data_IF_583381725800
#
_entry.id   IF_583381725800
#
_cell.length_a   1.000
_cell.length_b   1.000
_cell.length_c   1.000
_cell.angle_alpha   90.00
_cell.angle_beta   90.00
_cell.angle_gamma   90.00
#
_symmetry.space_group_name_H-M   'P 1'
#
loop_
_entity.id
_entity.type
_entity.pdbx_description
1 polymer ?
#
# COMPACT_ATOMS: atom_id res chain seq x y z
N UNK A 1 -25.05 -18.06 4.13
CA UNK A 1 -24.27 -18.94 3.04
C UNK A 1 -22.45 -18.92 2.92
N UNK A 2 -21.86 -20.14 2.76
CA UNK A 2 -20.51 -19.85 2.62
C UNK A 2 -20.40 -19.73 1.19
N UNK A 3 -19.71 -18.46 1.10
CA UNK A 3 -18.90 -18.11 -0.10
C UNK A 3 -17.76 -18.91 -0.64
N UNK A 4 -16.74 -19.03 0.37
CA UNK A 4 -15.42 -19.52 -0.06
C UNK A 4 -14.73 -19.84 1.55
N UNK A 5 -14.51 -21.13 1.17
CA UNK A 5 -13.37 -21.14 2.48
C UNK A 5 -11.84 -20.54 1.98
N UNK A 6 -11.34 -20.77 3.08
CA UNK A 6 -10.41 -20.10 3.44
C UNK A 6 -9.57 -20.26 4.49
N UNK A 7 -8.10 -19.72 4.50
CA UNK A 7 -7.56 -19.81 6.27
C UNK A 7 -7.32 -18.63 6.82
N UNK A 8 -7.45 -18.38 8.41
CA UNK A 8 -6.76 -16.72 8.64
C UNK A 8 -5.81 -17.21 9.68
N UNK A 9 -5.32 -15.94 10.82
CA UNK A 9 -5.17 -16.13 11.79
C UNK A 9 -6.06 -16.13 13.01
N UNK A 10 -5.76 -16.63 14.04
CA UNK A 10 -6.70 -16.29 15.64
C UNK A 10 -5.97 -14.85 16.01
N UNK A 11 -6.72 -13.83 16.14
CA UNK A 11 -6.27 -12.91 16.90
C UNK A 11 -5.83 -12.47 17.90
N UNK A 12 -5.85 -13.55 18.87
CA UNK A 12 -5.10 -13.76 20.02
C UNK A 12 -3.77 -14.50 20.01
N UNK A 13 -3.96 -16.15 19.63
CA UNK A 13 -2.70 -16.57 19.48
C UNK A 13 -1.81 -17.31 18.39
N UNK A 14 -1.83 -15.89 17.60
CA UNK A 14 -1.80 -16.39 16.09
C UNK A 14 -1.59 -17.59 15.01
N UNK A 15 -1.96 -18.59 15.78
CA UNK A 15 -2.20 -19.76 15.01
C UNK A 15 -3.06 -19.82 14.02
N UNK A 16 -3.02 -20.37 12.71
CA UNK A 16 -3.21 -20.39 11.60
C UNK A 16 -4.72 -21.74 11.72
N UNK A 17 -5.95 -20.75 11.11
CA UNK A 17 -7.38 -21.36 11.69
C UNK A 17 -7.77 -21.72 10.15
N UNK A 18 -9.03 -22.32 10.10
CA UNK A 18 -9.90 -22.59 9.26
C UNK A 18 -10.92 -21.14 9.10
N UNK A 19 -11.16 -20.29 8.11
CA UNK A 19 -11.94 -19.70 7.93
C UNK A 19 -12.91 -19.56 6.70
N UNK A 20 -13.53 -19.04 6.79
CA UNK A 20 -14.67 -18.66 5.20
C UNK A 20 -15.34 -17.28 5.08
N UNK A 21 -15.64 -17.04 4.14
CA UNK A 21 -16.16 -15.88 3.73
C UNK A 21 -17.70 -16.17 3.81
N UNK A 22 -18.64 -15.72 4.51
CA UNK A 22 -19.81 -15.93 4.45
C UNK A 22 -20.65 -14.12 4.30
N UNK A 23 -21.50 -14.40 4.00
CA UNK A 23 -22.65 -13.46 3.79
C UNK A 23 -23.19 -13.25 5.20
N UNK A 24 -23.34 -12.11 5.89
CA UNK A 24 -23.83 -11.59 6.55
C UNK A 24 -25.13 -11.82 7.22
N UNK A 25 -25.53 -11.85 7.93
CA UNK A 25 -27.16 -12.33 8.22
C UNK A 25 -28.05 -11.09 8.54
N UNK A 26 -27.37 -10.20 8.88
CA UNK A 26 -27.66 -8.71 8.79
C UNK A 26 -28.12 -8.09 8.05
N UNK A 27 -26.92 -8.39 7.44
CA UNK A 27 -27.09 -7.08 6.24
C UNK A 27 -26.49 -8.46 4.73
N UNK A 28 -27.21 -8.44 3.58
CA UNK A 28 -27.13 -9.51 2.53
C UNK A 28 -25.83 -8.57 1.60
N UNK A 29 -25.85 -7.30 1.56
CA UNK A 29 -24.81 -6.50 0.96
C UNK A 29 -23.29 -6.62 1.46
N UNK A 30 -23.30 -7.12 2.91
CA UNK A 30 -22.69 -7.38 3.80
C UNK A 30 -21.77 -8.74 3.89
N UNK A 31 -20.07 -8.82 3.20
CA UNK A 31 -19.37 -10.27 3.24
C UNK A 31 -18.77 -9.97 4.42
N UNK A 32 -18.33 -11.66 5.19
CA UNK A 32 -17.61 -11.01 6.47
C UNK A 32 -16.54 -12.61 6.68
N UNK A 33 -15.24 -12.15 6.67
CA UNK A 33 -14.57 -13.32 7.50
C UNK A 33 -14.84 -13.93 8.59
N UNK A 34 -15.29 -14.91 8.60
CA UNK A 34 -15.56 -15.50 10.00
C UNK A 34 -14.81 -17.12 10.20
N UNK A 35 -14.37 -17.29 11.43
CA UNK A 35 -13.18 -17.99 11.86
C UNK A 35 -13.39 -18.17 12.92
N UNK A 36 -12.72 -19.67 13.36
CA UNK A 36 -12.90 -20.07 14.86
C UNK A 36 -11.61 -20.54 15.34
N UNK A 37 -11.39 -20.31 16.30
CA UNK A 37 -10.05 -20.56 17.06
C UNK A 37 -10.34 -21.73 18.33
N UNK A 38 -9.90 -22.86 18.50
CA UNK A 38 -10.62 -23.56 19.32
C UNK A 38 -10.76 -23.31 21.04
N UNK A 39 -9.36 -22.57 21.15
CA UNK A 39 -9.22 -21.48 22.46
C UNK A 39 -9.69 -20.28 23.01
N UNK A 40 -10.01 -20.02 21.42
CA UNK A 40 -10.84 -18.24 21.61
C UNK A 40 -11.54 -17.82 21.08
N UNK A 41 -12.20 -18.95 20.71
CA UNK A 41 -13.90 -19.17 19.97
C UNK A 41 -13.78 -18.33 19.12
N UNK A 42 -15.33 -17.94 18.11
CA UNK A 42 -15.26 -17.15 16.77
C UNK A 42 -15.56 -15.84 16.75
N UNK A 43 -14.65 -15.20 15.79
CA UNK A 43 -14.40 -14.07 15.13
C UNK A 43 -15.28 -13.72 13.72
N UNK A 44 -15.77 -12.68 13.57
CA UNK A 44 -16.35 -12.39 12.44
C UNK A 44 -15.63 -10.77 12.04
N UNK A 45 -15.37 -10.65 11.07
CA UNK A 45 -15.09 -9.20 10.50
C UNK A 45 -15.51 -9.09 9.03
N UNK A 46 -15.99 -7.70 9.08
CA UNK A 46 -16.93 -7.67 7.65
C UNK A 46 -15.40 -7.13 6.80
N UNK A 47 -15.05 -7.48 5.28
CA UNK A 47 -14.49 -7.54 4.40
C UNK A 47 -14.70 -7.16 3.06
N UNK A 48 -15.89 -6.97 2.72
CA UNK A 48 -16.68 -6.44 2.00
C UNK A 48 -18.16 -5.98 2.24
N UNK A 49 -18.09 -4.59 1.86
CA UNK A 49 -19.55 -4.31 1.76
C UNK A 49 -20.19 -3.59 0.36
N UNK A 50 -21.05 -4.16 -0.08
CA UNK A 50 -21.61 -3.78 -1.81
C UNK A 50 -22.11 -2.20 -0.99
N UNK A 51 -22.19 -1.56 -1.56
CA UNK A 51 -22.81 -0.05 -1.78
C UNK A 51 -22.69 0.76 -3.25
N UNK A 52 -24.15 1.68 -3.65
CA UNK A 52 -24.02 2.28 -4.55
C UNK A 52 -25.45 1.49 -5.33
N UNK A 53 -25.74 2.01 -6.65
CA UNK A 53 -27.08 1.50 -7.08
C UNK A 53 -27.19 1.84 -8.88
N UNK A 54 -26.75 0.91 -9.35
CA UNK A 54 -26.99 0.86 -10.83
C UNK A 54 -25.71 1.34 -11.59
N UNK A 55 -24.85 2.44 -11.99
CA UNK A 55 -23.49 2.52 -12.30
C UNK A 55 -22.59 3.18 -11.43
N UNK A 56 -23.33 3.54 -10.38
CA UNK A 56 -22.27 3.42 -9.38
C UNK A 56 -22.23 2.52 -8.28
N UNK A 57 -22.31 1.50 -8.36
CA UNK A 57 -22.87 0.20 -7.58
C UNK A 57 -21.59 -0.21 -7.81
N UNK A 58 -20.81 -0.51 -6.37
CA UNK A 58 -19.36 -1.49 -5.85
C UNK A 58 -19.75 -2.61 -6.56
N UNK A 59 -18.08 -3.35 -7.18
CA UNK A 59 -18.27 -4.44 -7.51
C UNK A 59 -18.83 -5.58 -6.43
N UNK A 60 -19.67 -6.59 -6.95
CA UNK A 60 -20.35 -7.60 -6.07
C UNK A 60 -18.99 -8.41 -5.62
N UNK A 61 -19.33 -9.18 -4.54
CA UNK A 61 -17.51 -10.03 -3.92
C UNK A 61 -17.15 -10.93 -4.88
N UNK A 62 -18.47 -11.81 -5.47
CA UNK A 62 -18.13 -12.93 -6.21
C UNK A 62 -17.15 -12.48 -7.46
N UNK A 63 -17.52 -10.72 -8.10
CA UNK A 63 -17.51 -10.99 -9.27
C UNK A 63 -15.56 -10.27 -9.22
N UNK A 64 -15.41 -10.08 -8.09
CA UNK A 64 -14.44 -9.21 -7.57
C UNK A 64 -13.23 -10.38 -7.00
N UNK A 65 -13.56 -11.43 -6.64
CA UNK A 65 -12.47 -12.29 -6.55
C UNK A 65 -12.33 -13.29 -7.53
N UNK A 66 -10.46 -13.09 -8.01
CA UNK A 66 -9.84 -14.04 -8.81
C UNK A 66 -8.88 -14.70 -8.47
N UNK A 67 -9.09 -15.60 -8.12
CA UNK A 67 -7.70 -16.68 -7.40
C UNK A 67 -7.01 -16.77 -8.30
N UNK A 68 -5.53 -16.70 -8.01
CA UNK A 68 -4.18 -16.86 -8.77
C UNK A 68 -3.54 -18.00 -7.88
N UNK A 69 -2.80 -18.83 -9.12
CA UNK A 69 -1.92 -19.55 -8.81
C UNK A 69 -0.58 -19.08 -7.71
N UNK A 70 -0.41 -19.45 -6.74
CA UNK A 70 0.63 -19.21 -5.79
C UNK A 70 2.39 -19.04 -6.50
N UNK A 71 3.44 -18.44 -6.54
CA UNK A 71 4.74 -18.23 -6.91
C UNK A 71 5.03 -18.54 -5.54
N UNK A 72 6.42 -19.53 -5.29
CA UNK A 72 7.53 -19.57 -4.11
C UNK A 72 8.92 -18.95 -4.71
N UNK A 73 9.64 -18.90 -3.52
CA UNK A 73 10.61 -17.87 -3.50
C UNK A 73 12.06 -19.59 -4.05
N UNK A 74 12.36 -18.98 -5.05
CA UNK A 74 12.85 -19.67 -6.70
C UNK A 74 14.43 -20.67 -5.57
N UNK A 75 15.20 -19.63 -4.64
CA UNK A 75 15.91 -19.70 -3.82
C UNK A 75 15.54 -19.90 -2.23
N UNK A 76 14.82 -20.66 -1.21
CA UNK A 76 14.79 -20.25 -0.11
C UNK A 76 15.78 -20.06 0.78
N UNK A 77 14.99 -19.26 1.98
CA UNK A 77 16.64 -18.69 2.50
C UNK A 77 16.30 -18.91 3.87
N UNK A 78 15.17 -19.80 4.49
CA UNK A 78 14.82 -20.28 6.00
C UNK A 78 14.07 -21.18 5.79
N UNK A 79 14.49 -22.35 6.49
CA UNK A 79 13.51 -23.61 7.11
C UNK A 79 12.14 -23.66 7.42
N UNK A 80 11.14 -24.58 7.47
CA UNK A 80 9.89 -24.63 7.79
C UNK A 80 10.45 -25.26 8.95
N UNK A 81 9.73 -24.40 9.83
CA UNK A 81 10.17 -25.04 11.52
C UNK A 81 8.78 -24.97 12.28
N UNK A 82 7.87 -24.12 12.66
CA UNK A 82 6.97 -23.53 13.18
C UNK A 82 5.87 -23.28 12.02
N UNK A 83 6.30 -23.21 11.15
CA UNK A 83 4.98 -22.72 9.98
C UNK A 83 4.45 -21.66 9.99
N UNK A 84 3.63 -20.70 8.84
CA UNK A 84 3.02 -19.69 8.87
C UNK A 84 2.09 -19.39 9.98
N UNK A 85 2.21 -18.25 10.90
CA UNK A 85 3.17 -17.09 10.63
C UNK A 85 4.62 -17.18 11.34
N UNK A 86 4.81 -18.12 11.95
CA UNK A 86 6.29 -18.15 12.34
C UNK A 86 7.31 -17.95 11.91
N UNK A 87 7.50 -18.82 10.71
CA UNK A 87 8.88 -19.10 9.78
C UNK A 87 8.22 -17.94 9.22
N UNK A 88 8.17 -16.76 9.67
CA UNK A 88 7.91 -15.65 8.63
C UNK A 88 9.28 -14.92 7.98
N UNK A 89 9.83 -15.44 6.81
CA UNK A 89 10.81 -15.22 6.07
C UNK A 89 10.79 -15.96 4.37
N UNK A 90 11.43 -16.34 3.85
CA UNK A 90 11.76 -16.68 2.95
C UNK A 90 11.98 -18.16 2.62
N UNK A 91 10.77 -18.86 2.97
CA UNK A 91 10.95 -20.08 3.15
C UNK A 91 10.02 -21.08 2.24
N UNK A 92 10.38 -22.26 1.49
CA UNK A 92 10.12 -22.86 0.82
C UNK A 92 8.15 -22.62 0.20
N UNK A 93 7.35 -22.96 1.52
CA UNK A 93 6.19 -22.66 1.72
C UNK A 93 5.28 -21.40 1.68
N UNK A 94 6.46 -20.40 1.37
CA UNK A 94 6.07 -18.66 0.87
C UNK A 94 5.43 -18.41 -0.04
N UNK A 95 4.17 -18.74 -0.45
CA UNK A 95 3.48 -18.54 -1.48
C UNK A 95 2.78 -17.06 -1.75
N UNK A 96 3.86 -16.35 -2.40
CA UNK A 96 3.53 -14.87 -2.83
C UNK A 96 5.08 -14.63 -3.16
N UNK A 97 4.97 -14.24 -4.65
CA UNK A 97 5.97 -13.40 -5.17
C UNK A 97 6.36 -12.03 -4.68
N UNK A 98 7.57 -11.47 -4.64
CA UNK A 98 8.16 -10.71 -4.19
C UNK A 98 7.82 -9.49 -5.19
N UNK A 99 6.93 -8.60 -5.06
CA UNK A 99 7.20 -7.21 -6.16
C UNK A 99 7.87 -6.58 -5.56
N UNK A 100 8.18 -5.47 -3.97
CA UNK A 100 8.72 -4.64 -3.42
C UNK A 100 9.40 -5.55 -1.98
N UNK A 101 10.32 -5.01 -1.65
CA UNK A 101 10.94 -5.20 -0.34
C UNK A 101 10.90 -4.15 0.26
N UNK A 102 10.17 -4.16 1.41
CA UNK A 102 10.27 -2.76 2.28
C UNK A 102 11.16 -3.39 3.64
N UNK A 103 12.41 -2.14 3.88
CA UNK A 103 13.62 -2.21 4.72
C UNK A 103 12.70 -1.34 5.58
N UNK A 104 12.39 -1.81 7.30
CA UNK A 104 12.83 -0.99 7.81
C UNK A 104 13.83 -0.38 8.48
N UNK A 105 14.57 0.71 8.18
CA UNK A 105 15.95 0.66 8.57
C UNK A 105 16.21 1.88 10.08
N UNK A 106 15.27 2.10 10.74
CA UNK A 106 15.04 2.48 12.20
C UNK A 106 13.76 2.79 12.56
N UNK A 107 13.95 3.05 14.31
CA UNK A 107 12.57 2.80 14.96
C UNK A 107 12.27 4.42 15.10
N UNK A 108 13.49 5.46 15.49
CA UNK A 108 13.24 6.75 15.44
C UNK A 108 12.23 7.60 14.58
N UNK A 109 11.44 8.69 15.00
CA UNK A 109 10.78 9.36 14.32
C UNK A 109 10.44 10.61 14.47
N UNK A 110 10.63 11.24 13.80
CA UNK A 110 10.35 12.84 14.70
C UNK A 110 8.80 13.29 14.68
N UNK A 111 8.08 12.62 14.74
CA UNK A 111 6.42 12.67 14.80
C UNK A 111 5.80 11.37 16.19
N UNK A 112 5.13 12.16 16.80
CA UNK A 112 4.75 11.14 17.74
C UNK A 112 2.81 10.84 17.69
N UNK A 113 2.85 10.35 16.07
CA UNK A 113 1.31 10.49 15.56
C UNK A 113 0.31 9.51 16.44
N UNK A 114 -0.76 9.70 16.76
CA UNK A 114 -2.01 8.57 17.63
C UNK A 114 -2.19 7.81 16.67
N UNK A 115 -2.10 7.95 15.25
CA UNK A 115 -2.30 6.46 14.57
C UNK A 115 -0.88 6.04 13.95
N UNK A 116 -0.45 5.52 14.28
CA UNK A 116 0.57 4.68 13.93
C UNK A 116 0.98 3.18 13.79
N UNK A 117 1.09 2.77 13.09
CA UNK A 117 1.27 0.92 13.07
C UNK A 117 2.27 0.48 13.63
N UNK A 118 3.44 1.15 13.41
CA UNK A 118 4.79 0.76 13.68
C UNK A 118 5.26 1.28 14.99
N UNK A 119 4.28 1.99 15.74
CA UNK A 119 4.55 2.50 17.23
C UNK A 119 5.70 3.60 17.27
N UNK A 120 5.94 4.00 16.35
CA UNK A 120 7.35 4.75 16.21
C UNK A 120 7.22 6.26 16.98
N UNK A 121 8.14 6.61 17.09
CA UNK A 121 8.22 7.95 18.48
C UNK A 121 7.83 7.64 19.90
N UNK A 122 7.28 6.61 20.79
CA UNK A 122 7.38 6.05 22.06
C UNK A 122 8.80 6.22 22.58
N UNK A 123 8.91 6.54 23.37
CA UNK A 123 10.40 6.43 24.08
C UNK A 123 11.08 5.00 23.99
N UNK A 124 11.98 5.07 23.65
CA UNK A 124 12.54 3.66 23.33
C UNK A 124 13.15 3.80 24.74
N UNK A 125 12.86 2.13 25.07
CA UNK A 125 13.07 1.65 26.35
C UNK A 125 14.96 1.51 26.44
N UNK A 126 15.69 2.76 27.11
CA UNK A 126 17.12 2.67 27.62
C UNK A 126 17.52 1.67 28.37
N UNK A 127 16.87 0.59 28.63
CA UNK A 127 17.18 -0.78 29.41
C UNK A 127 17.57 -1.86 28.48
N UNK A 128 17.03 -1.51 26.93
CA UNK A 128 17.34 -2.82 26.01
C UNK A 128 18.86 -2.82 25.38
N UNK A 129 19.83 -1.62 25.52
CA UNK A 129 21.08 -1.55 24.84
C UNK A 129 20.91 -1.47 23.12
N UNK A 130 19.68 -1.90 22.82
CA UNK A 130 19.72 -1.60 21.16
C UNK A 130 19.74 -0.82 20.87
N UNK A 131 20.41 -0.46 19.55
CA UNK A 131 20.63 1.00 18.87
C UNK A 131 18.91 0.89 17.81
N UNK A 132 18.43 1.56 18.11
CA UNK A 132 16.91 2.61 17.19
C UNK A 132 17.33 2.16 15.71
N UNK A 133 18.18 2.44 15.18
CA UNK A 133 19.27 2.59 13.61
C UNK A 133 20.02 0.91 13.50
N UNK A 134 18.92 0.59 12.08
CA UNK A 134 19.48 -0.76 11.56
C UNK A 134 21.28 -0.25 11.46
N UNK A 135 22.37 -1.19 11.82
CA UNK A 135 23.60 -1.21 10.69
C UNK A 135 23.68 -1.23 9.56
N UNK A 136 24.40 -0.56 8.80
CA UNK A 136 24.19 -0.81 7.30
C UNK A 136 24.90 -2.36 6.88
N UNK A 137 25.60 -3.07 7.32
CA UNK A 137 26.11 -3.90 7.05
C UNK A 137 24.72 -5.22 7.32
N UNK A 138 24.44 -4.78 8.38
CA UNK A 138 23.03 -5.65 8.48
C UNK A 138 21.83 -5.38 7.44
N UNK A 139 21.28 -4.12 7.30
CA UNK A 139 20.81 -3.62 6.01
C UNK A 139 21.04 -3.94 4.45
N UNK A 140 22.58 -4.05 4.22
CA UNK A 140 23.33 -4.43 3.16
C UNK A 140 22.81 -6.21 3.33
N UNK A 141 23.06 -6.78 3.97
CA UNK A 141 22.68 -8.32 4.11
C UNK A 141 21.11 -8.47 3.92
N UNK A 142 20.27 -7.85 4.47
CA UNK A 142 19.08 -8.24 3.96
C UNK A 142 18.64 -7.83 2.97
N UNK A 143 19.10 -6.81 2.14
CA UNK A 143 18.89 -6.36 0.12
C UNK A 143 19.25 -7.50 -0.31
N UNK A 144 20.70 -8.28 0.18
CA UNK A 144 21.09 -9.02 -0.97
C UNK A 144 20.77 -10.75 -0.61
N UNK A 145 19.68 -10.98 0.58
CA UNK A 145 19.33 -12.11 0.89
C UNK A 145 17.49 -11.56 0.41
N UNK A 146 17.02 -11.09 0.36
CA UNK A 146 15.75 -10.64 -0.44
C UNK A 146 15.83 -11.00 -2.20
N UNK A 147 17.09 -10.48 -2.50
CA UNK A 147 17.52 -10.32 -4.29
C UNK A 147 17.66 -11.89 -4.54
N UNK A 148 18.81 -12.30 -3.49
CA UNK A 148 19.24 -13.71 -3.64
C UNK A 148 17.85 -14.88 -3.64
N UNK A 149 16.73 -14.24 -2.70
CA UNK A 149 15.58 -15.53 -2.90
C UNK A 149 14.82 -15.13 -3.75
N UNK A 150 14.36 -13.64 -4.22
CA UNK A 150 13.19 -13.25 -4.87
C UNK A 150 13.30 -13.30 -6.26
N UNK A 151 14.65 -12.88 -6.45
CA UNK A 151 14.91 -12.14 -7.54
C UNK A 151 14.96 -10.79 -8.00
N UNK A 152 14.75 -9.93 -8.82
CA UNK A 152 14.43 -8.42 -9.25
C UNK A 152 13.41 -8.31 -8.87
N UNK A 153 13.51 -7.47 -7.86
CA UNK A 153 12.44 -6.60 -7.02
C UNK A 153 12.54 -4.54 -6.66
N UNK A 154 11.24 -3.86 -6.72
CA UNK A 154 11.68 -2.87 -5.91
C UNK A 154 11.68 -2.84 -4.73
N UNK A 155 12.25 -1.83 -4.19
CA UNK A 155 12.74 -1.00 -2.70
C UNK A 155 11.76 -0.20 -2.14
N UNK A 156 11.15 -0.44 -1.10
CA UNK A 156 10.61 0.84 -0.18
C UNK A 156 11.49 0.60 1.30
N UNK A 157 11.90 1.90 1.49
CA UNK A 157 13.01 2.30 2.49
C UNK A 157 12.37 3.16 3.47
N UNK A 158 11.52 2.53 4.77
CA UNK A 158 10.83 2.57 5.90
C UNK A 158 11.49 2.57 7.36
N UNK A 159 10.32 2.23 8.19
CA UNK A 159 10.86 2.72 9.92
C UNK A 159 9.60 3.52 10.46
N UNK A 160 10.46 4.21 11.24
CA UNK A 160 9.76 5.31 11.66
C UNK A 160 9.54 6.51 10.79
N UNK A 161 11.09 7.17 11.02
CA UNK A 161 10.74 8.07 9.74
C UNK A 161 12.49 7.62 9.40
N UNK A 162 12.56 7.66 8.42
CA UNK A 162 13.96 7.49 7.58
C UNK A 162 14.56 8.57 7.07
N UNK A 163 14.23 9.75 6.89
CA UNK A 163 14.60 10.90 7.05
C UNK A 163 15.33 11.31 8.37
N UNK A 164 15.11 11.10 9.26
CA UNK A 164 15.89 10.99 10.70
C UNK A 164 17.35 10.41 10.50
N UNK A 165 17.99 9.86 9.67
CA UNK A 165 18.87 9.41 9.48
C UNK A 165 20.07 10.47 8.67
N UNK A 166 20.91 10.28 8.96
CA UNK A 166 21.72 11.44 7.96
C UNK A 166 22.90 10.46 6.98
N UNK A 167 23.01 9.04 7.62
CA UNK A 167 23.43 8.22 6.12
C UNK A 167 22.21 7.81 5.46
N UNK A 168 21.08 7.89 5.59
CA UNK A 168 19.55 7.67 4.36
C UNK A 168 20.58 7.84 3.01
N UNK A 169 21.14 8.31 2.72
CA UNK A 169 21.91 8.51 1.20
C UNK A 169 22.37 7.73 1.06
N UNK A 170 23.51 7.03 1.85
CA UNK A 170 24.30 5.92 1.31
C UNK A 170 23.41 4.40 1.45
N UNK A 171 22.47 4.52 2.29
CA UNK A 171 21.42 3.29 2.51
C UNK A 171 20.37 3.36 1.08
N UNK A 172 20.13 4.64 0.08
CA UNK A 172 19.65 4.38 -0.88
C UNK A 172 20.47 4.03 -2.03
N UNK A 173 21.70 4.67 -2.03
CA UNK A 173 23.26 4.00 -2.41
C UNK A 173 23.36 2.42 -2.96
N UNK A 174 23.54 1.76 -1.77
CA UNK A 174 23.51 0.40 -1.09
C UNK A 174 22.27 -0.12 -2.31
N UNK A 175 21.28 0.47 -2.26
CA UNK A 175 19.97 -0.47 -3.00
C UNK A 175 20.38 -0.30 -4.57
N UNK A 176 20.94 1.24 -4.88
CA UNK A 176 21.00 1.12 -6.64
C UNK A 176 22.19 0.30 -6.97
N UNK A 177 23.28 0.28 -6.12
CA UNK A 177 24.19 -0.57 -6.34
C UNK A 177 24.11 -1.87 -6.56
N UNK A 178 22.60 -2.66 -6.19
CA UNK A 178 22.18 -3.62 -6.14
C UNK A 178 21.18 -3.99 -7.09
N UNK A 179 21.02 -3.19 -7.52
CA UNK A 179 20.36 -3.25 -9.07
C UNK A 179 18.96 -3.10 -8.96
N UNK A 180 18.35 -2.54 -7.91
CA UNK A 180 17.08 -3.00 -7.71
C UNK A 180 15.81 -1.69 -8.53
N UNK A 181 14.64 -2.51 -9.21
CA UNK A 181 14.35 -1.74 -10.09
C UNK A 181 13.69 0.02 -9.74
N UNK A 182 13.41 -0.12 -8.82
CA UNK A 182 12.75 1.43 -8.17
C UNK A 182 13.16 1.31 -6.51
N UNK A 183 13.82 2.60 -6.22
CA UNK A 183 14.08 3.14 -5.15
C UNK A 183 13.54 4.03 -4.55
N UNK A 184 12.57 3.77 -3.65
CA UNK A 184 11.67 4.70 -2.63
C UNK A 184 11.55 4.67 -1.37
N UNK A 185 11.59 5.95 -0.87
CA UNK A 185 11.92 6.22 0.26
C UNK A 185 10.37 6.62 0.89
N UNK A 186 9.46 5.88 1.96
CA UNK A 186 8.65 6.22 2.79
C UNK A 186 8.89 7.34 3.70
N UNK A 187 7.92 8.76 4.06
CA UNK A 187 8.31 9.89 4.66
C UNK A 187 7.40 10.30 5.26
N UNK A 188 7.04 10.93 6.49
CA UNK A 188 6.26 12.30 6.65
C UNK A 188 6.61 13.12 6.14
N UNK A 189 7.49 13.63 5.44
CA UNK A 189 8.01 14.64 4.65
C UNK A 189 8.57 15.59 5.52
N UNK A 190 8.71 16.38 6.73
CA UNK A 190 9.49 17.25 7.45
C UNK A 190 10.44 17.49 7.13
N UNK A 191 11.48 17.02 7.18
CA UNK A 191 12.94 16.95 6.59
C UNK A 191 13.14 17.40 5.11
N UNK A 192 11.84 16.80 4.55
CA UNK A 192 12.09 17.36 2.93
C UNK A 192 11.56 18.48 2.74
N UNK A 193 10.38 19.22 3.73
CA UNK A 193 10.52 20.69 3.44
C UNK A 193 11.11 21.65 4.67
N UNK A 194 11.93 21.04 5.48
CA UNK A 194 12.77 22.17 5.95
C UNK A 194 14.03 22.19 5.90
N UNK A 195 14.59 21.23 5.22
CA UNK A 195 15.92 21.32 4.61
C UNK A 195 15.86 21.48 3.01
N UNK A 196 16.45 22.83 2.79
CA UNK A 196 17.19 23.24 1.54
C UNK A 196 18.35 22.00 0.81
N UNK A 197 17.46 21.56 -0.57
CA UNK A 197 18.78 20.69 -1.18
C UNK A 197 18.75 19.32 -1.00
N UNK A 198 17.91 19.37 0.49
CA UNK A 198 17.76 17.74 1.00
C UNK A 198 17.17 16.62 -0.03
N UNK A 199 15.98 16.81 -0.88
CA UNK A 199 15.16 16.31 -1.86
C UNK A 199 16.19 15.92 -3.17
N UNK A 200 17.41 16.96 -3.46
CA UNK A 200 18.42 16.97 -4.23
C UNK A 200 19.86 15.62 -3.90
N UNK A 201 19.75 16.10 -2.56
CA UNK A 201 20.67 14.89 -2.24
C UNK A 201 20.41 13.68 -1.91
N UNK A 202 19.08 12.87 -1.87
CA UNK A 202 18.47 11.84 -1.92
C UNK A 202 18.44 11.67 -3.86
N UNK A 203 17.76 12.17 -4.06
CA UNK A 203 18.16 12.04 -5.79
C UNK A 203 19.47 11.74 -6.43
N UNK A 204 20.51 12.24 -5.56
CA UNK A 204 21.62 12.42 -6.10
C UNK A 204 22.63 10.77 -6.00
N UNK A 205 21.99 10.37 -5.05
CA UNK A 205 22.22 9.06 -4.07
C UNK A 205 21.12 7.84 -4.80
N UNK A 206 20.63 9.12 -5.79
CA UNK A 206 19.45 7.86 -6.42
C UNK A 206 18.32 6.99 -5.97
N UNK A 207 17.56 7.94 -5.54
CA UNK A 207 16.19 7.73 -5.16
C UNK A 207 15.65 8.52 -6.63
N UNK A 208 14.19 7.18 -6.39
CA UNK A 208 13.25 7.48 -8.31
C UNK A 208 12.00 7.69 -7.15
N UNK A 209 12.05 7.91 -5.91
CA UNK A 209 10.55 8.16 -5.68
C UNK A 209 10.58 8.77 -4.10
N UNK A 210 9.81 9.15 -4.13
CA UNK A 210 8.94 9.59 -2.58
C UNK A 210 7.51 8.94 -2.07
N UNK A 211 7.58 7.95 -0.98
CA UNK A 211 6.09 7.92 -0.79
C UNK A 211 5.39 9.09 0.92
N UNK A 212 4.74 9.91 0.00
CA UNK A 212 5.21 10.80 1.10
C UNK A 212 3.43 10.79 1.83
N UNK A 213 3.28 10.36 3.29
CA UNK A 213 2.43 10.26 4.04
C UNK A 213 1.72 11.58 4.11
N UNK A 214 0.40 11.55 3.53
CA UNK A 214 -1.18 12.69 3.25
C UNK A 214 -2.48 12.16 3.61
N UNK A 215 -2.62 12.54 4.77
CA UNK A 215 -4.19 11.76 4.75
C UNK A 215 -5.26 12.58 4.64
N UNK A 216 -5.44 14.27 3.77
CA UNK A 216 -6.18 14.96 3.80
C UNK A 216 -6.55 16.03 3.07
N UNK A 217 -7.24 17.02 3.23
CA UNK A 217 -7.39 18.20 2.92
C UNK A 217 -7.48 18.95 3.91
N UNK A 218 -7.54 18.90 4.94
CA UNK A 218 -8.50 19.50 6.52
C UNK A 218 -7.18 19.04 7.15
N UNK A 219 -6.61 20.41 7.76
CA UNK A 219 -5.88 20.41 9.15
C UNK A 219 -6.10 19.64 10.24
N UNK A 220 -7.94 19.79 10.72
CA UNK A 220 -8.42 18.54 11.02
C UNK A 220 -8.41 17.13 11.24
N UNK A 221 -8.28 16.61 10.18
CA UNK A 221 -7.80 15.33 9.97
C UNK A 221 -6.61 14.83 9.94
N UNK A 222 -5.37 15.80 10.08
CA UNK A 222 -4.57 15.59 10.12
C UNK A 222 -4.32 15.69 12.18
N UNK A 223 -5.08 16.70 12.49
CA UNK A 223 -4.55 16.81 13.93
C UNK A 223 -5.12 15.82 15.04
N UNK A 224 -6.53 14.58 13.80
CA UNK A 224 -6.40 13.52 14.66
C UNK A 224 -5.97 12.37 14.11
N UNK A 225 -4.93 12.80 12.75
CA UNK A 225 -4.24 10.95 13.08
C UNK A 225 -2.95 11.23 12.92
N UNK A 226 -2.16 12.49 13.10
CA UNK A 226 -0.77 12.60 13.03
C UNK A 226 -0.54 13.40 14.47
N UNK A 227 -1.49 14.14 15.19
CA UNK A 227 -1.20 15.43 16.23
C UNK A 227 -0.96 16.54 15.81
N UNK A 228 -0.74 16.62 15.06
CA UNK A 228 -0.59 18.46 14.65
C UNK A 228 -0.87 18.54 12.99
N UNK A 229 -0.67 19.79 13.31
CA UNK A 229 -1.11 20.66 11.55
C UNK A 229 -0.46 19.79 10.75
N UNK A 230 -0.36 19.87 9.18
CA UNK A 230 0.77 19.20 8.48
C UNK A 230 0.85 19.80 6.93
N UNK A 231 -0.51 20.29 6.29
CA UNK A 231 -0.46 20.93 4.84
C UNK A 231 0.36 21.42 4.52
N UNK A 232 0.78 22.76 5.13
CA UNK A 232 2.05 23.70 4.51
C UNK A 232 2.95 23.11 4.42
N UNK A 233 3.67 22.37 5.78
CA UNK A 233 4.76 21.36 5.12
C UNK A 233 5.12 20.64 3.83
N UNK A 234 3.70 19.98 3.92
CA UNK A 234 3.50 18.71 3.24
C UNK A 234 3.83 19.48 1.79
N UNK A 235 3.20 20.53 1.49
CA UNK A 235 3.02 21.34 0.31
C UNK A 235 4.51 21.51 -0.41
N UNK A 236 4.67 22.14 0.61
CA UNK A 236 6.44 22.44 0.66
C UNK A 236 7.62 21.36 -0.12
N UNK A 237 6.85 19.86 0.99
CA UNK A 237 7.93 18.98 0.77
C UNK A 237 7.56 18.43 -1.00
N UNK A 238 6.23 18.32 -1.08
CA UNK A 238 6.14 18.17 -2.65
C UNK A 238 6.87 18.82 -3.80
N UNK A 239 6.79 20.44 -3.36
CA UNK A 239 7.94 21.27 -4.25
C UNK A 239 8.73 21.21 -4.37
N UNK A 240 9.74 20.93 -3.44
CA UNK A 240 11.14 20.30 -2.91
C UNK A 240 11.32 18.93 -3.89
N UNK A 241 10.67 17.99 -3.77
CA UNK A 241 10.66 16.99 -4.49
C UNK A 241 10.66 17.16 -6.18
N UNK A 242 9.42 18.05 -6.59
CA UNK A 242 9.16 18.54 -7.45
C UNK A 242 10.91 19.57 -8.34
N UNK A 243 11.48 20.19 -7.20
CA UNK A 243 12.23 21.01 -8.05
C UNK A 243 13.42 19.70 -8.34
N UNK A 244 14.00 19.07 -7.15
CA UNK A 244 14.82 18.01 -7.04
C UNK A 244 14.57 17.08 -8.53
N UNK A 245 13.27 17.06 -9.33
CA UNK A 245 13.00 15.94 -10.23
C UNK A 245 12.76 14.47 -9.80
N UNK A 246 11.99 14.26 -8.33
CA UNK A 246 11.53 13.40 -7.74
C UNK A 246 9.89 13.26 -7.89
N UNK A 247 9.71 11.61 -8.22
CA UNK A 247 8.46 11.39 -8.09
C UNK A 247 8.07 11.32 -6.82
N UNK A 248 6.69 11.87 -6.52
CA UNK A 248 5.60 11.75 -5.44
C UNK A 248 4.49 11.21 -5.33
N UNK A 249 4.08 10.16 -4.60
CA UNK A 249 3.18 9.02 -4.24
C UNK A 249 2.56 9.73 -3.04
N UNK A 250 1.11 10.37 -3.02
CA UNK A 250 0.81 10.66 -1.86
C UNK A 250 0.32 9.50 -1.12
N UNK A 251 0.08 9.38 -0.49
CA UNK A 251 -0.32 8.11 0.58
C UNK A 251 -1.49 8.37 2.30
N UNK A 252 -2.54 8.24 2.13
CA UNK A 252 -3.82 8.70 2.62
C UNK A 252 -3.99 7.42 3.36
N UNK A 253 -3.80 7.28 4.56
CA UNK A 253 -4.26 6.25 5.72
C UNK A 253 -5.76 6.98 5.86
N UNK A 254 -6.51 6.14 5.65
CA UNK A 254 -8.13 6.57 6.32
C UNK A 254 -8.78 5.86 7.07
N UNK A 255 -9.84 6.19 7.68
CA UNK A 255 -10.37 6.22 9.00
C UNK A 255 -11.61 6.37 8.46
N UNK A 256 -12.41 5.64 9.11
CA UNK A 256 -14.16 5.88 9.01
C UNK A 256 -14.66 7.32 10.08
N UNK A 257 -15.15 8.54 9.74
CA UNK A 257 -15.75 9.73 10.28
C UNK A 257 -14.76 10.65 10.96
N UNK A 258 -13.50 10.19 10.41
CA UNK A 258 -12.48 11.25 9.92
C UNK A 258 -11.95 11.42 8.55
N UNK A 259 -11.77 11.32 7.67
CA UNK A 259 -11.23 11.44 6.53
C UNK A 259 -11.66 10.80 5.27
N UNK A 260 -12.49 9.69 5.36
CA UNK A 260 -13.36 9.15 4.60
C UNK A 260 -14.18 10.36 3.57
N UNK A 261 -14.28 11.44 4.13
CA UNK A 261 -15.60 12.37 3.46
C UNK A 261 -14.32 13.24 2.49
N UNK A 262 -12.96 13.15 2.28
CA UNK A 262 -11.96 14.08 1.90
C UNK A 262 -11.35 13.16 0.67
N UNK A 263 -11.55 12.14 0.10
CA UNK A 263 -11.20 11.32 -0.50
C UNK A 263 -11.41 11.97 -2.05
N UNK A 264 -12.37 12.50 -2.51
CA UNK A 264 -12.44 13.28 -3.86
C UNK A 264 -11.74 14.32 -3.61
N UNK A 265 -11.43 15.09 -2.88
CA UNK A 265 -10.67 16.34 -2.60
C UNK A 265 -9.45 15.83 -2.65
N UNK A 266 -9.11 15.13 -2.00
CA UNK A 266 -7.28 14.45 -2.10
C UNK A 266 -7.26 14.05 -3.57
N UNK A 267 -7.51 13.51 -4.31
CA UNK A 267 -7.49 13.39 -5.75
C UNK A 267 -7.65 14.63 -6.25
N UNK A 268 -8.46 15.84 -6.53
CA UNK A 268 -8.38 16.72 -6.99
C UNK A 268 -6.97 17.41 -6.53
N UNK A 269 -7.07 17.53 -5.29
CA UNK A 269 -5.22 18.14 -4.62
C UNK A 269 -4.53 17.36 -5.48
N UNK A 270 -4.04 16.18 -5.49
CA UNK A 270 -3.15 15.43 -6.18
C UNK A 270 -3.28 16.10 -7.65
N UNK A 271 -3.88 16.44 -8.23
CA UNK A 271 -4.10 16.84 -9.54
C UNK A 271 -3.50 18.31 -9.40
N UNK A 272 -3.76 18.74 -8.44
CA UNK A 272 -3.07 20.28 -8.16
C UNK A 272 -2.01 20.54 -7.80
N UNK A 273 -1.34 19.74 -7.41
CA UNK A 273 0.15 19.68 -6.89
C UNK A 273 1.40 19.27 -8.41
N UNK A 274 0.32 19.13 -8.95
CA UNK A 274 1.23 18.72 -9.93
C UNK A 274 1.77 17.87 -11.03
N UNK A 275 2.73 17.97 -11.57
CA UNK A 275 3.56 16.39 -12.46
C UNK A 275 4.31 15.85 -11.91
N UNK A 276 4.56 16.22 -10.83
CA UNK A 276 5.31 15.48 -9.69
C UNK A 276 4.56 14.55 -8.62
N UNK A 277 3.39 14.87 -8.62
CA UNK A 277 2.76 13.53 -7.78
C UNK A 277 1.83 12.75 -8.96
N UNK A 278 2.78 11.55 -9.20
CA UNK A 278 2.62 10.36 -9.95
C UNK A 278 1.41 9.53 -9.53
N UNK A 279 1.06 9.41 -8.26
CA UNK A 279 -0.30 8.41 -7.78
C UNK A 279 -0.94 9.22 -6.36
N UNK A 280 -2.26 8.70 -5.90
CA UNK A 280 -2.58 8.28 -4.89
C UNK A 280 -2.87 7.30 -4.30
N UNK A 281 -2.22 6.70 -2.97
CA UNK A 281 -2.64 5.53 -2.39
C UNK A 281 -2.96 5.46 -1.17
N UNK A 282 -4.17 4.94 -1.32
CA UNK A 282 -5.00 4.81 0.11
C UNK A 282 -5.22 3.66 1.15
N UNK A 283 -4.66 4.16 1.86
CA UNK A 283 -4.97 2.46 3.28
C UNK A 283 -5.96 2.78 4.25
N UNK A 284 -7.11 2.03 3.99
CA UNK A 284 -7.61 1.94 5.54
C UNK A 284 -6.88 1.71 6.57
N UNK A 285 -7.32 2.21 8.01
CA UNK A 285 -6.21 1.92 8.43
C UNK A 285 -6.10 0.90 9.31
N UNK A 286 -5.23 0.30 9.55
CA UNK A 286 -4.69 -1.24 10.25
C UNK A 286 -5.30 -0.80 11.66
N UNK A 287 -5.97 -1.97 12.85
CA UNK A 287 -5.97 -1.41 14.06
C UNK A 287 -4.68 -2.11 14.52
N UNK A 288 -3.64 -2.34 14.60
CA UNK A 288 -2.32 -2.49 15.46
C UNK A 288 -1.35 -1.67 15.61
N UNK A 289 -0.24 -1.77 16.88
CA UNK A 289 0.64 -0.43 16.75
C UNK A 289 -0.07 0.58 17.55
N UNK A 290 -0.22 1.73 17.30
CA UNK A 290 -0.83 2.88 17.97
C UNK A 290 -2.16 3.16 17.21
N UNK A 291 -3.48 3.11 18.04
CA UNK A 291 -4.63 3.85 17.75
C UNK A 291 -5.23 4.24 18.52
N UNK A 292 -6.25 5.46 18.91
CA UNK A 292 -7.04 5.52 19.78
C UNK A 292 -8.09 4.98 20.11
N UNK A 293 -8.53 4.28 19.46
CA UNK A 293 -10.23 3.26 19.34
C UNK A 293 -9.87 1.96 20.33
N UNK A 294 -11.33 1.50 20.71
CA UNK A 294 -11.39 0.30 21.32
C UNK A 294 -11.43 -0.87 19.80
N UNK A 295 -10.87 -2.34 19.69
CA UNK A 295 -11.01 -2.91 18.65
C UNK A 295 -12.11 -2.92 18.35
N UNK A 296 -13.28 -3.42 19.37
CA UNK A 296 -14.13 -3.90 18.82
C UNK A 296 -15.07 -2.56 18.18
N UNK A 297 -14.99 -1.49 18.40
CA UNK A 297 -15.36 -0.78 17.93
C UNK A 297 -14.93 0.54 16.66
N UNK A 298 -13.77 -0.35 16.94
CA UNK A 298 -12.68 -0.37 15.37
C UNK A 298 -13.45 0.38 14.18
N UNK A 299 -13.36 1.65 13.65
CA UNK A 299 -13.88 2.42 12.87
C UNK A 299 -13.61 2.00 11.52
N UNK A 300 -13.64 0.54 10.55
CA UNK A 300 -12.98 0.12 9.75
C UNK A 300 -14.00 0.34 8.63
N UNK A 301 -12.92 0.35 7.33
CA UNK A 301 -13.81 0.48 5.79
C UNK A 301 -12.74 -0.64 5.01
N UNK A 302 -13.93 -1.44 4.38
CA UNK A 302 -13.71 -1.93 3.28
C UNK A 302 -13.30 -1.51 2.21
N UNK A 303 -12.66 -2.03 1.23
CA UNK A 303 -11.95 -1.54 -0.14
C UNK A 303 -13.63 -1.38 -0.84
N UNK A 304 -14.64 -1.89 -1.00
CA UNK A 304 -15.93 -0.90 -1.46
C UNK A 304 -16.35 0.37 -0.80
N UNK A 305 -16.05 0.23 0.17
CA UNK A 305 -16.49 1.57 1.11
C UNK A 305 -15.30 2.82 0.31
N UNK A 306 -14.28 2.48 0.48
CA UNK A 306 -13.68 3.22 -0.19
C UNK A 306 -13.64 3.67 -2.00
N UNK A 307 -13.93 2.66 -2.27
CA UNK A 307 -14.44 2.93 -4.21
C UNK A 307 -15.93 3.60 -4.28
N UNK A 308 -16.89 3.64 -3.22
CA UNK A 308 -17.83 4.19 -3.02
C UNK A 308 -17.47 5.55 -2.78
N UNK A 309 -16.68 5.55 -1.66
CA UNK A 309 -16.56 7.34 -1.37
C UNK A 309 -16.02 7.97 -2.46
N UNK A 310 -14.89 7.41 -3.11
CA UNK A 310 -14.14 8.34 -4.23
C UNK A 310 -14.92 8.32 -5.55
N UNK A 311 -16.19 7.56 -5.53
CA UNK A 311 -17.05 7.26 -6.79
C UNK A 311 -18.19 8.19 -6.88
N UNK A 312 -18.60 8.57 -5.47
CA UNK A 312 -19.40 9.85 -4.71
C UNK A 312 -18.66 10.92 -4.69
N UNK A 313 -17.70 11.27 -4.41
CA UNK A 313 -16.84 12.37 -4.20
C UNK A 313 -16.48 13.26 -5.41
N UNK A 314 -16.18 11.95 -6.60
CA UNK A 314 -15.61 12.74 -7.58
C UNK A 314 -15.87 11.66 -8.48
N UNK A 315 -17.36 12.02 -9.22
CA UNK A 315 -17.75 11.04 -10.15
C UNK A 315 -17.39 11.55 -11.67
N UNK A 316 -16.76 13.07 -11.40
CA UNK A 316 -16.36 13.41 -13.07
C UNK A 316 -14.94 12.99 -13.21
N UNK A 317 -14.18 12.57 -12.34
CA UNK A 317 -13.36 12.07 -12.17
C UNK A 317 -12.46 10.25 -12.44
N UNK A 318 -13.85 9.68 -11.61
CA UNK A 318 -13.29 8.38 -11.22
C UNK A 318 -14.77 7.38 -11.30
N UNK A 319 -14.46 6.43 -11.56
CA UNK A 319 -16.19 5.09 -12.00
C UNK A 319 -15.35 3.77 -11.07
N UNK A 320 -16.63 3.03 -11.04
CA UNK A 320 -16.56 1.50 -10.19
C UNK A 320 -15.59 0.65 -11.44
N UNK A 321 -16.09 1.12 -12.68
CA UNK A 321 -15.86 0.23 -13.61
C UNK A 321 -14.07 0.27 -14.63
N UNK A 322 -13.64 1.41 -14.24
CA UNK A 322 -12.37 1.55 -13.73
C UNK A 322 -11.44 1.08 -13.27
N UNK A 323 -11.70 0.53 -11.71
CA UNK A 323 -11.11 0.15 -10.70
C UNK A 323 -10.83 -1.51 -11.05
N UNK A 324 -9.83 -2.09 -10.58
CA UNK A 324 -9.47 -3.38 -10.63
C UNK A 324 -8.74 -4.05 -9.88
N UNK A 325 -8.80 -5.51 -9.66
CA UNK A 325 -8.71 -6.40 -8.73
C UNK A 325 -6.98 -6.26 -8.74
N UNK A 326 -5.99 -6.62 -8.21
CA UNK A 326 -4.44 -6.55 -8.27
C UNK A 326 -4.00 -7.69 -8.82
N UNK A 327 -2.94 -6.99 -9.36
CA UNK A 327 -2.02 -8.25 -10.25
C UNK A 327 -1.65 -9.35 -9.81
N UNK A 328 -1.10 -9.01 -8.48
CA UNK A 328 0.03 -10.08 -7.65
C UNK A 328 -0.19 -10.50 -6.34
N UNK A 329 -0.74 -9.71 -5.67
CA UNK A 329 -1.43 -10.21 -4.02
C UNK A 329 -2.86 -10.76 -4.18
N UNK A 330 -3.12 -10.89 -3.08
CA UNK A 330 -4.27 -11.60 -2.85
C UNK A 330 -5.71 -10.36 -3.36
N UNK A 331 -6.74 -10.67 -3.96
CA UNK A 331 -7.53 -9.93 -4.65
C UNK A 331 -8.77 -9.17 -3.68
N UNK A 332 -8.59 -9.33 -2.82
CA UNK A 332 -9.09 -8.56 -1.57
C UNK A 332 -8.29 -7.85 -0.87
N UNK A 333 -7.52 -7.41 -0.79
CA UNK A 333 -5.77 -6.94 -0.15
C UNK A 333 -5.97 -5.42 -1.25
N UNK A 334 -6.68 -5.13 -2.53
CA UNK A 334 -5.96 -3.99 -2.72
C UNK A 334 -7.00 -3.77 -4.87
N UNK A 335 -7.20 -2.30 -4.66
CA UNK A 335 -7.81 -2.20 -5.82
C UNK A 335 -6.72 -0.69 -6.83
N UNK A 336 -6.70 -1.04 -7.88
CA UNK A 336 -5.96 -0.22 -8.76
C UNK A 336 -6.75 0.18 -9.78
N UNK A 337 -6.48 1.65 -10.62
CA UNK A 337 -6.97 2.36 -11.37
C UNK A 337 -5.99 3.06 -12.13
N UNK A 338 -5.53 2.98 -13.26
CA UNK A 338 -4.45 3.65 -14.51
C UNK A 338 -5.26 4.70 -14.81
N UNK A 339 -4.85 6.17 -14.92
CA UNK A 339 -5.37 7.02 -15.86
C UNK A 339 -4.05 8.05 -16.25
N UNK A 340 -4.49 8.43 -17.09
CA UNK A 340 -3.60 9.64 -17.86
C UNK A 340 -3.98 11.02 -17.22
N UNK A 341 -3.36 12.14 -16.73
CA UNK A 341 -3.66 13.49 -16.51
C UNK A 341 -3.56 14.03 -17.65
N UNK A 342 -4.72 15.00 -17.95
CA UNK A 342 -5.35 15.68 -18.96
C UNK A 342 -5.70 16.79 -18.35
N UNK A 343 -5.65 18.10 -19.71
CA UNK A 343 -6.18 18.96 -18.99
C UNK A 343 -7.58 19.59 -20.25
N UNK A 344 -8.53 19.23 -19.56
CA UNK A 344 -9.78 20.26 -20.40
C UNK A 344 -10.31 21.14 -20.40
N UNK A 345 -10.57 22.11 -21.22
CA UNK A 345 -10.95 23.43 -21.03
C UNK A 345 -9.96 24.55 -19.74
N UNK A 346 -8.79 24.19 -19.96
CA UNK A 346 -7.72 24.47 -18.86
C UNK A 346 -7.67 24.27 -17.88
N UNK A 347 -8.47 23.20 -17.27
CA UNK A 347 -8.90 21.99 -15.87
C UNK A 347 -8.14 21.17 -15.95
N UNK A 348 -7.34 20.90 -15.15
CA UNK A 348 -6.86 19.22 -14.82
C UNK A 348 -7.89 18.05 -14.64
N UNK A 349 -7.64 17.25 -15.32
CA UNK A 349 -8.74 16.18 -15.24
C UNK A 349 -7.76 14.76 -15.30
N UNK A 350 -8.64 13.41 -15.97
CA UNK A 350 -8.17 11.97 -15.66
C UNK A 350 -8.96 11.67 -17.00
N UNK A 351 -8.06 10.99 -17.93
CA UNK A 351 -8.19 10.03 -18.80
C UNK A 351 -8.07 8.56 -18.36
N UNK A 352 -9.29 7.65 -18.49
CA UNK A 352 -9.10 6.13 -17.92
C UNK A 352 -8.27 5.36 -19.05
N UNK A 353 -7.06 4.73 -18.63
CA UNK A 353 -6.20 4.25 -19.53
C UNK A 353 -6.72 2.59 -18.71
N UNK A 354 -7.64 2.01 -19.76
CA UNK A 354 -8.63 0.73 -19.58
C UNK A 354 -7.38 -0.71 -19.63
N UNK A 355 -6.26 -0.31 -20.97
CA UNK A 355 -5.08 -1.59 -20.54
C UNK A 355 -4.20 -1.62 -19.89
N UNK A 356 -3.64 -0.28 -19.39
CA UNK A 356 -2.41 -0.15 -18.48
C UNK A 356 -3.09 -1.14 -17.21
N UNK A 357 -4.42 -0.61 -16.63
CA UNK A 357 -4.63 -1.33 -15.34
C UNK A 357 -4.88 -3.08 -15.95
N UNK A 358 -5.59 -3.45 -17.05
CA UNK A 358 -5.36 -4.69 -17.54
C UNK A 358 -4.13 -5.44 -18.07
N UNK A 359 -3.04 -5.15 -18.43
CA UNK A 359 -1.75 -5.02 -18.52
C UNK A 359 -1.13 -5.80 -17.47
N UNK A 360 -2.02 -5.66 -16.25
CA UNK A 360 -1.28 -6.35 -15.27
C UNK A 360 -1.88 -7.77 -14.90
N UNK A 361 -3.44 -7.91 -15.40
CA UNK A 361 -4.38 -8.74 -15.76
C UNK A 361 -5.21 -9.61 -16.56
N UNK A 362 -4.29 -9.10 -17.74
CA UNK A 362 -4.85 -10.05 -18.64
C UNK A 362 -4.18 -11.10 -19.55
N UNK A 363 -4.52 -11.94 -19.44
CA UNK A 363 -3.84 -13.07 -20.87
C UNK A 363 -5.01 -13.88 -20.90
N UNK A 364 -6.22 -13.25 -21.19
CA UNK A 364 -7.47 -14.00 -22.08
C UNK A 364 -8.41 -12.80 -22.57
N UNK A 365 -7.85 -12.53 -23.52
CA UNK A 365 -9.44 -12.14 -24.33
C UNK A 365 -10.62 -12.98 -24.70
N UNK A 366 -11.67 -12.70 -23.65
CA UNK A 366 -12.72 -13.18 -25.10
C UNK A 366 -13.10 -14.84 -24.44
N UNK A 367 -12.82 -15.81 -23.52
CA UNK A 367 -13.33 -17.03 -23.66
C UNK A 367 -14.58 -17.09 -23.16
N UNK A 368 -15.96 -17.54 -23.62
CA UNK A 368 -17.30 -17.39 -22.93
C UNK A 368 -17.01 -18.68 -21.87
N UNK A 369 -17.39 -18.47 -20.98
CA UNK A 369 -17.35 -19.22 -19.09
C UNK A 369 -17.88 -20.59 -19.25
N UNK A 370 -17.46 -20.77 -20.14
CA UNK A 370 -17.32 -22.92 -20.11
C UNK A 370 -16.61 -23.36 -18.93
N UNK A 371 -17.82 -24.49 -17.73
CA UNK A 371 -17.84 -25.09 -17.55
C UNK A 371 -16.58 -26.16 -17.43
N UNK A 372 -15.29 -25.38 -17.51
CA UNK A 372 -14.45 -26.35 -17.03
C UNK A 372 -13.30 -25.87 -16.69
N UNK A 373 -12.80 -26.69 -15.22
CA UNK A 373 -12.11 -26.39 -14.59
C UNK A 373 -10.36 -25.66 -14.87
N UNK A 374 -10.23 -23.99 -15.17
CA UNK A 374 -9.31 -23.72 -15.80
C UNK A 374 -8.29 -23.18 -15.08
N UNK A 375 -7.27 -23.70 -15.27
CA UNK A 375 -5.80 -23.30 -13.89
C UNK A 375 -5.80 -22.08 -13.18
N UNK A 376 -6.11 -21.37 -12.44
CA UNK A 376 -5.74 -20.08 -12.48
C UNK A 376 -4.65 -19.33 -12.89
N UNK A 377 -4.47 -18.25 -13.04
CA UNK A 377 -3.12 -17.66 -13.80
C UNK A 377 -2.43 -17.36 -13.00
N UNK A 378 -1.01 -17.51 -13.40
CA UNK A 378 0.34 -17.59 -12.86
C UNK A 378 0.65 -15.45 -11.70
N UNK A 379 0.47 -15.64 -10.92
CA UNK A 379 0.74 -14.91 -9.73
C UNK A 379 2.19 -13.78 -10.51
N UNK A 380 3.20 -14.76 -10.87
CA UNK A 380 4.53 -14.14 -11.04
C UNK A 380 4.32 -13.03 -12.13
N UNK A 381 3.60 -13.71 -13.38
CA UNK A 381 3.46 -12.82 -14.33
C UNK A 381 3.01 -11.70 -14.58
N UNK A 382 1.93 -10.94 -13.39
CA UNK A 382 1.40 -10.40 -12.85
C UNK A 382 2.40 -9.53 -11.85
N UNK A 383 2.65 -10.24 -11.20
CA UNK A 383 3.84 -9.01 -10.22
C UNK A 383 5.09 -8.84 -11.42
N UNK A 384 5.14 -9.30 -12.29
CA UNK A 384 6.78 -8.66 -13.09
C UNK A 384 6.29 -7.31 -14.06
N UNK A 385 4.58 -7.88 -14.45
CA UNK A 385 4.23 -6.44 -14.83
C UNK A 385 3.65 -5.10 -13.98
N UNK A 386 3.43 -5.59 -12.84
CA UNK A 386 3.13 -4.48 -11.87
C UNK A 386 4.48 -3.79 -11.37
N UNK A 387 5.90 -4.23 -11.43
CA UNK A 387 6.87 -4.24 -11.13
C UNK A 387 7.36 -2.98 -11.75
N UNK A 388 7.06 -3.61 -13.35
CA UNK A 388 8.01 -2.93 -14.29
C UNK A 388 6.82 -1.40 -14.67
N UNK A 389 5.63 -1.85 -14.41
CA UNK A 389 4.83 -0.41 -14.46
C UNK A 389 5.35 0.70 -12.96
N UNK A 390 5.39 0.58 -11.87
CA UNK A 390 5.78 0.62 -10.84
C UNK A 390 7.05 1.69 -11.36
N UNK A 391 7.93 0.84 -11.84
CA UNK A 391 9.05 1.34 -11.78
C UNK A 391 9.30 2.43 -13.23
N UNK A 392 8.76 2.32 -13.88
CA UNK A 392 8.45 3.04 -15.04
C UNK A 392 7.42 4.37 -15.00
N UNK A 393 6.68 4.36 -14.41
CA UNK A 393 5.39 5.68 -14.02
C UNK A 393 5.85 6.05 -12.67
N UNK A 394 6.16 5.38 -11.65
CA UNK A 394 6.43 6.37 -10.52
C UNK A 394 7.86 7.26 -10.10
N UNK A 395 8.51 6.70 -10.96
CA UNK A 395 10.04 7.68 -11.23
C UNK A 395 9.73 9.54 -11.24
N UNK A 396 10.44 10.02 -10.79
CA UNK A 396 10.91 11.76 -11.29
C UNK A 396 11.62 11.01 -12.19
N UNK A 397 11.24 12.46 -13.47
CA UNK A 397 11.68 12.64 -15.00
C UNK A 397 11.72 14.16 -15.01
N UNK A 398 12.37 14.39 -16.15
CA UNK A 398 11.90 15.59 -16.99
C UNK A 398 10.28 15.57 -16.85
N UNK A 399 9.40 16.15 -16.98
CA UNK A 399 8.37 16.33 -17.43
C UNK A 399 8.71 16.55 -18.75
N UNK A 400 7.91 15.43 -19.64
CA UNK A 400 7.75 14.81 -20.76
C UNK A 400 6.77 16.49 -21.21
N UNK A 401 7.80 16.71 -22.53
CA UNK A 401 7.27 18.11 -22.77
C UNK A 401 5.69 18.22 -22.90
N UNK A 402 4.96 19.46 -23.02
CA UNK A 402 3.93 19.79 -23.00
C UNK A 402 2.87 19.38 -23.93
#
# INVERSE_FOLDING_TARGET
MTLRRTQSLCPVCLRRIEASYVQSVTDARTVVLRKTCPDHGTFSVPVWRESGEGALATPPFAAWSRPKSPSYPANPRTPISLGCPYDCGLCPAHAQHTCTGLFEVTKRCDMACPVCYAQAGSVSNPLRGESDDIPLDVIAMQMDTLKGASGPCNVQISGGEPTVRDDLPQIIGMARQRGFGLVQVNTNGLRLARQQGYARSLRDAGLDSIYLQWDGVRESSFMTLRGRECLEFKRRAVRNCADAGLGVVLVATVVRGVNEGELGDLLRLALELGPAVRGLHIQPAAFFGRYPWQLEEAPRLTLPDVMAALVNQAPELVSPSHMHPPGCENELCSFSAVYRRVRRNGQPGLEWLPDAGQSCCNSSEGAPHTSGATVPPPAEEGARKAKQFVAMHWKGGEAAGE
#
